data_IF_674166878561
#
_entry.id   IF_674166878561
#
_cell.length_a   1.000
_cell.length_b   1.000
_cell.length_c   1.000
_cell.angle_alpha   90.00
_cell.angle_beta   90.00
_cell.angle_gamma   90.00
#
_symmetry.space_group_name_H-M   'P 1'
#
loop_
_entity.id
_entity.type
_entity.pdbx_description
1 polymer ?
#
# COMPACT_ATOMS: atom_id res chain seq x y z
N UNK A 1 -5.36 -14.35 1.22
CA UNK A 1 -4.50 -13.00 2.35
C UNK A 1 -5.17 -11.69 2.04
N UNK A 2 -5.61 -10.78 3.13
CA UNK A 2 -5.47 -9.23 3.06
C UNK A 2 -4.56 -8.64 3.52
N UNK A 3 -4.04 -7.71 2.37
CA UNK A 3 -2.98 -6.84 3.02
C UNK A 3 -3.90 -5.26 2.79
N UNK A 4 -3.46 -4.39 3.18
CA UNK A 4 -3.99 -2.95 3.54
C UNK A 4 -2.44 -2.47 3.24
N UNK A 5 -2.36 -1.26 2.63
CA UNK A 5 -1.52 -0.51 2.08
C UNK A 5 -1.66 0.91 2.79
N UNK A 6 -1.61 0.71 4.50
CA UNK A 6 -1.82 1.97 5.05
C UNK A 6 -3.00 2.68 5.16
N UNK A 7 -3.28 3.83 6.13
CA UNK A 7 -4.12 4.92 6.35
C UNK A 7 -5.45 4.43 6.25
N UNK A 8 -5.59 3.81 7.50
CA UNK A 8 -6.49 2.95 8.43
C UNK A 8 -7.08 3.75 8.82
N UNK A 9 -6.33 4.61 9.66
CA UNK A 9 -6.46 5.77 10.75
C UNK A 9 -7.13 7.03 9.98
N UNK A 10 -7.87 6.93 8.93
CA UNK A 10 -8.13 8.47 8.28
C UNK A 10 -9.19 9.15 9.01
N UNK A 11 -9.36 10.37 9.40
CA UNK A 11 -10.50 10.99 10.04
C UNK A 11 -10.95 10.70 11.37
N UNK A 12 -10.51 9.74 11.54
CA UNK A 12 -11.60 9.08 12.94
C UNK A 12 -12.58 8.70 12.94
N UNK A 13 -12.83 7.94 11.88
CA UNK A 13 -14.72 7.77 11.86
C UNK A 13 -14.41 5.99 11.23
N UNK A 14 -15.09 5.30 12.55
CA UNK A 14 -15.54 4.22 12.84
C UNK A 14 -13.96 3.62 12.66
N UNK A 15 -12.95 3.70 13.14
CA UNK A 15 -11.42 3.20 13.52
C UNK A 15 -11.51 2.05 13.78
N UNK A 16 -12.09 1.71 15.23
CA UNK A 16 -12.77 0.67 15.70
C UNK A 16 -13.27 -0.34 15.10
N UNK A 17 -14.17 -0.52 14.29
CA UNK A 17 -15.40 -1.05 13.49
C UNK A 17 -13.79 -1.62 12.18
N UNK A 18 -13.59 -0.83 11.37
CA UNK A 18 -12.40 -0.94 10.39
C UNK A 18 -11.57 -2.01 11.09
N UNK A 19 -10.98 -1.94 11.97
CA UNK A 19 -9.53 -2.58 12.89
C UNK A 19 -10.50 -3.52 13.24
N UNK A 20 -11.53 -4.27 13.72
CA UNK A 20 -12.30 -5.39 14.01
C UNK A 20 -12.20 -5.90 12.96
N UNK A 21 -13.02 -5.61 11.95
CA UNK A 21 -13.32 -6.28 10.75
C UNK A 21 -12.08 -6.50 9.96
N UNK A 22 -10.75 -5.83 10.01
CA UNK A 22 -9.43 -6.46 9.62
C UNK A 22 -8.64 -7.22 10.47
N UNK A 23 -8.78 -7.25 11.73
CA UNK A 23 -8.61 -8.13 12.55
C UNK A 23 -9.61 -9.69 12.61
N UNK A 24 -10.54 -9.63 12.58
CA UNK A 24 -11.52 -10.36 12.24
C UNK A 24 -10.89 -11.36 10.42
N UNK A 25 -10.78 -11.06 9.38
CA UNK A 25 -10.58 -11.17 8.50
C UNK A 25 -8.94 -11.49 8.36
N UNK A 26 -8.17 -11.50 9.40
CA UNK A 26 -6.44 -12.13 9.32
C UNK A 26 -5.80 -11.18 8.69
N UNK A 27 -6.30 -9.65 8.31
CA UNK A 27 -4.96 -8.59 7.43
C UNK A 27 -3.93 -8.35 8.27
N UNK A 28 -3.39 -8.48 7.36
CA UNK A 28 -1.83 -8.01 7.80
C UNK A 28 -1.48 -6.84 6.72
N UNK A 29 -0.22 -5.98 6.82
CA UNK A 29 -0.60 -4.45 6.35
C UNK A 29 1.06 -3.73 6.37
N UNK A 30 0.98 -2.56 6.23
CA UNK A 30 2.05 -1.49 6.49
C UNK A 30 1.12 -0.12 6.92
N UNK A 31 1.66 0.70 7.81
CA UNK A 31 1.66 1.85 8.18
C UNK A 31 1.22 2.90 7.12
N UNK A 32 0.77 3.73 7.11
CA UNK A 32 0.36 4.98 5.93
C UNK A 32 0.90 6.24 7.25
N UNK A 33 1.06 7.46 6.27
CA UNK A 33 0.89 8.61 7.10
C UNK A 33 0.40 8.97 8.49
N UNK A 34 -0.94 8.47 8.52
CA UNK A 34 -2.27 9.12 8.86
C UNK A 34 -2.13 7.97 10.48
N UNK A 35 -1.70 6.81 10.25
CA UNK A 35 -1.23 5.31 11.20
C UNK A 35 -0.16 5.85 11.73
N UNK A 36 0.99 6.59 11.25
CA UNK A 36 2.28 6.42 11.80
C UNK A 36 2.43 6.63 13.64
N UNK A 37 1.67 7.68 13.31
CA UNK A 37 1.21 8.38 15.43
C UNK A 37 0.94 7.36 16.20
N UNK A 38 -0.46 6.39 15.48
CA UNK A 38 -0.73 5.55 16.75
C UNK A 38 0.24 4.08 16.76
N UNK A 39 0.78 3.89 15.31
CA UNK A 39 1.26 2.40 15.07
C UNK A 39 2.82 2.36 16.17
N UNK A 40 3.47 3.51 16.40
CA UNK A 40 5.05 3.93 16.26
C UNK A 40 4.90 4.74 17.57
N UNK A 41 3.79 4.80 18.28
CA UNK A 41 4.21 5.74 19.71
C UNK A 41 2.96 5.21 20.56
N UNK A 42 3.47 4.24 21.65
CA UNK A 42 2.43 3.10 22.42
C UNK A 42 1.93 3.82 23.67
N UNK A 43 2.00 5.23 23.98
CA UNK A 43 1.17 6.15 24.93
C UNK A 43 0.00 6.91 23.88
N UNK A 44 0.24 6.92 22.66
CA UNK A 44 -0.81 6.96 21.97
C UNK A 44 -1.84 6.05 21.53
N UNK A 45 -1.48 4.87 21.30
CA UNK A 45 -2.51 3.17 21.08
C UNK A 45 -2.99 3.34 22.14
N UNK A 46 -2.79 3.38 23.19
CA UNK A 46 -3.17 3.31 24.61
C UNK A 46 -4.74 3.84 24.38
N UNK A 47 -5.16 5.27 24.23
CA UNK A 47 -6.15 5.92 24.22
C UNK A 47 -7.12 4.99 23.16
N UNK A 48 -6.68 4.33 22.42
CA UNK A 48 -8.16 3.72 21.87
C UNK A 48 -8.91 2.71 21.80
N UNK A 49 -10.06 2.67 21.15
CA UNK A 49 -10.46 0.96 21.78
C UNK A 49 -9.67 -0.33 21.85
N UNK A 50 -10.30 -1.61 22.09
CA UNK A 50 -9.29 -2.40 21.96
C UNK A 50 -8.88 -3.10 20.54
N UNK A 51 -9.95 -3.12 19.54
CA UNK A 51 -9.31 -3.14 18.24
C UNK A 51 -8.31 -2.74 17.71
N UNK A 52 -8.17 -1.35 18.36
CA UNK A 52 -7.23 -0.61 17.68
C UNK A 52 -5.85 -0.94 18.15
N UNK A 53 -5.94 -1.04 19.57
CA UNK A 53 -4.90 -1.35 20.06
C UNK A 53 -4.34 -2.74 19.88
N UNK A 54 -4.96 -3.75 18.99
CA UNK A 54 -4.66 -4.76 18.48
C UNK A 54 -4.31 -4.80 17.05
N UNK A 55 -4.72 -4.51 16.31
CA UNK A 55 -4.18 -4.49 14.92
C UNK A 55 -3.41 -3.53 14.42
N UNK A 56 -2.98 -1.93 15.17
CA UNK A 56 -1.89 -0.81 14.84
C UNK A 56 -0.56 -1.00 15.06
N UNK A 57 -0.24 -1.93 16.27
CA UNK A 57 0.99 -2.14 16.50
C UNK A 57 1.47 -3.58 15.79
N UNK A 58 0.57 -4.21 14.53
CA UNK A 58 1.21 -4.87 14.18
C UNK A 58 1.23 -4.85 12.74
N UNK A 59 1.00 -3.19 12.09
CA UNK A 59 1.35 -3.02 11.01
C UNK A 59 2.78 -2.73 11.12
N UNK A 60 3.17 -2.51 9.85
CA UNK A 60 4.77 -2.14 9.60
C UNK A 60 5.22 -1.41 8.53
N UNK A 61 6.18 -0.93 8.37
CA UNK A 61 6.99 0.00 7.53
C UNK A 61 6.85 -0.57 5.71
N UNK A 62 7.44 -1.90 6.04
CA UNK A 62 7.18 -2.38 4.84
C UNK A 62 6.95 -4.12 4.64
N UNK A 63 6.00 -4.84 3.98
CA UNK A 63 5.98 -5.82 4.15
C UNK A 63 6.72 -6.31 2.18
N UNK A 64 7.19 -7.76 2.55
CA UNK A 64 7.90 -8.60 1.40
C UNK A 64 7.30 -9.97 1.37
N UNK A 65 6.80 -10.09 0.24
CA UNK A 65 6.12 -11.83 0.34
C UNK A 65 6.52 -11.96 -1.24
N UNK A 66 7.43 -13.32 -1.08
CA UNK A 66 7.95 -13.66 -2.68
C UNK A 66 8.88 -12.67 -3.09
N UNK A 67 8.05 -11.99 -4.43
CA UNK A 67 9.20 -10.89 -5.27
C UNK A 67 8.28 -9.72 -5.10
N UNK A 68 7.43 -9.82 -4.36
CA UNK A 68 6.37 -8.59 -3.69
C UNK A 68 7.15 -7.82 -2.55
N UNK A 69 6.92 -6.23 -3.00
CA UNK A 69 7.22 -5.49 -2.02
C UNK A 69 5.99 -4.56 -1.56
N UNK A 70 5.34 -4.36 -0.21
CA UNK A 70 4.46 -3.77 -0.39
C UNK A 70 4.61 -2.39 0.98
N UNK A 71 4.13 -1.57 0.32
CA UNK A 71 4.60 -0.09 1.31
C UNK A 71 3.73 0.84 0.73
N UNK A 72 3.34 1.81 1.70
CA UNK A 72 2.44 3.28 1.73
C UNK A 72 3.26 3.97 0.60
N UNK A 73 4.09 4.38 1.04
CA UNK A 73 5.09 5.44 0.10
C UNK A 73 5.75 4.53 -0.98
N UNK A 74 6.54 5.09 -1.46
CA UNK A 74 7.38 5.16 -2.88
C UNK A 74 8.52 4.44 -1.74
N UNK A 75 8.89 3.23 -2.15
CA UNK A 75 9.97 2.36 -1.77
C UNK A 75 11.55 3.08 -1.86
N UNK A 76 11.81 3.82 -2.40
CA UNK A 76 12.81 4.83 -1.82
C UNK A 76 13.04 5.81 -0.93
N UNK A 77 11.73 5.77 -0.03
CA UNK A 77 11.15 6.74 0.65
C UNK A 77 11.73 5.77 2.49
N UNK A 78 11.99 6.54 3.40
CA UNK A 78 11.72 5.87 4.66
C UNK A 78 10.77 5.68 5.14
N UNK A 79 9.74 4.79 5.34
CA UNK A 79 9.07 4.27 5.86
C UNK A 79 8.24 4.54 7.37
N UNK A 80 10.00 5.04 8.24
CA UNK A 80 9.92 5.20 9.50
C UNK A 80 10.51 6.59 9.75
N UNK A 81 10.33 7.42 9.11
CA UNK A 81 10.41 8.92 8.85
C UNK A 81 9.18 9.66 8.59
N UNK A 82 8.23 10.20 9.59
CA UNK A 82 7.07 11.07 9.38
C UNK A 82 7.26 12.13 8.34
N UNK A 83 8.18 12.49 8.13
CA UNK A 83 8.39 13.38 7.30
C UNK A 83 8.63 12.95 5.58
N UNK A 84 9.11 11.80 5.79
CA UNK A 84 9.25 10.78 4.26
C UNK A 84 7.82 10.66 3.92
N UNK A 85 6.89 9.90 4.71
CA UNK A 85 5.66 9.40 5.03
C UNK A 85 4.53 10.52 4.64
N UNK A 86 5.12 11.66 4.75
CA UNK A 86 4.06 12.87 4.31
C UNK A 86 4.81 13.50 2.59
N UNK A 87 5.70 12.95 2.04
CA UNK A 87 6.45 13.40 0.93
C UNK A 87 5.70 12.84 -0.34
N UNK A 88 5.23 14.51 -0.75
CA UNK A 88 3.94 14.12 -2.69
C UNK A 88 4.73 14.69 -3.52
N UNK A 89 5.84 13.95 -4.49
CA UNK A 89 6.04 14.53 -5.74
C UNK A 89 5.40 14.15 -6.58
N UNK A 90 4.04 14.01 -6.70
CA UNK A 90 2.97 13.16 -7.67
C UNK A 90 3.63 12.00 -8.20
N UNK A 91 3.00 11.04 -8.73
CA UNK A 91 2.90 9.91 -9.59
C UNK A 91 3.98 9.76 -10.28
N UNK A 92 5.10 8.28 -9.71
CA UNK A 92 6.43 7.97 -10.68
C UNK A 92 6.04 7.34 -11.60
N UNK A 93 5.06 7.96 -12.42
CA UNK A 93 4.53 7.49 -14.28
C UNK A 93 5.96 7.65 -15.10
N UNK A 94 7.12 7.84 -14.86
CA UNK A 94 7.99 8.28 -15.80
C UNK A 94 9.30 7.53 -15.82
N UNK A 95 9.99 7.05 -16.56
CA UNK A 95 11.07 6.21 -16.07
C UNK A 95 11.97 6.34 -15.45
N UNK A 96 12.26 8.09 -15.00
CA UNK A 96 12.87 8.70 -14.08
C UNK A 96 12.84 8.48 -12.85
N UNK A 97 11.30 8.77 -12.53
CA UNK A 97 10.77 8.99 -11.00
C UNK A 97 10.43 7.09 -10.69
N UNK A 98 10.11 6.61 -12.27
CA UNK A 98 9.88 4.66 -11.22
C UNK A 98 11.33 4.34 -11.06
N UNK A 99 12.76 4.77 -11.62
CA UNK A 99 13.87 4.19 -11.44
C UNK A 99 14.41 4.34 -9.48
N UNK A 100 14.21 5.25 -8.74
CA UNK A 100 14.62 5.28 -8.21
C UNK A 100 13.84 4.35 -7.23
N UNK A 101 12.41 4.13 -7.34
CA UNK A 101 11.76 3.18 -6.47
C UNK A 101 12.43 1.60 -6.76
N UNK A 102 12.92 1.03 -8.12
CA UNK A 102 12.99 -0.34 -8.49
C UNK A 102 14.46 0.00 -7.80
N UNK A 103 15.45 0.96 -7.43
CA UNK A 103 16.86 0.71 -7.12
C UNK A 103 17.09 0.81 -5.48
N UNK A 104 15.76 1.10 -4.80
CA UNK A 104 15.51 0.75 -3.49
C UNK A 104 15.11 -0.75 -3.33
N UNK A 105 14.94 -1.25 -4.12
CA UNK A 105 14.45 -2.84 -3.81
C UNK A 105 14.99 -4.15 -5.06
N UNK A 106 15.20 -5.13 -4.14
CA UNK A 106 15.23 -6.41 -5.62
C UNK A 106 13.70 -6.85 -5.52
N UNK A 107 12.66 -6.66 -5.41
CA UNK A 107 11.28 -6.88 -5.72
C UNK A 107 10.72 -6.55 -6.58
N UNK A 108 10.31 -7.66 -7.18
CA UNK A 108 9.65 -7.58 -8.91
C UNK A 108 9.05 -6.63 -8.84
N UNK A 109 7.74 -6.59 -7.88
CA UNK A 109 6.28 -6.20 -8.03
C UNK A 109 6.22 -4.98 -6.70
N UNK A 110 6.12 -3.95 -7.23
CA UNK A 110 5.91 -3.02 -5.99
C UNK A 110 4.32 -2.93 -5.69
N UNK A 111 3.69 -2.44 -4.64
CA UNK A 111 2.37 -2.19 -4.38
C UNK A 111 2.54 -1.20 -3.50
N UNK A 112 1.80 0.00 -4.16
CA UNK A 112 2.04 1.25 -2.88
C UNK A 112 0.20 2.07 -3.09
N UNK A 113 0.40 2.36 -1.69
CA UNK A 113 -0.77 3.32 -1.30
C UNK A 113 -0.65 4.87 -1.73
N UNK A 114 -1.33 5.48 -0.85
CA UNK A 114 -0.75 7.35 -0.29
C UNK A 114 -1.29 8.09 -1.73
N UNK A 115 -1.25 7.31 -2.88
CA UNK A 115 -1.96 8.33 -4.37
C UNK A 115 -3.22 8.29 -4.45
N UNK A 116 -4.07 7.61 -3.84
CA UNK A 116 -5.20 7.51 -3.47
C UNK A 116 -5.81 7.34 -5.67
N UNK A 117 -5.29 6.45 -6.10
CA UNK A 117 -5.20 6.52 -7.75
C UNK A 117 -5.03 5.43 -8.29
N UNK A 118 -5.31 4.52 -8.86
CA UNK A 118 -4.61 3.49 -10.18
C UNK A 118 -3.55 4.44 -11.08
N UNK A 119 -2.38 3.63 -10.91
CA UNK A 119 -1.69 3.70 -11.97
C UNK A 119 -0.39 2.13 -11.83
N UNK A 120 0.20 2.16 -12.84
CA UNK A 120 1.29 1.59 -12.94
C UNK A 120 2.18 2.09 -13.30
N UNK A 121 3.69 1.55 -12.87
CA UNK A 121 4.98 2.44 -13.83
C UNK A 121 5.88 0.67 -13.93
N UNK A 122 6.50 0.66 -15.28
CA UNK A 122 7.80 -0.14 -15.54
C UNK A 122 8.99 0.72 -15.43
N UNK A 123 10.07 -0.43 -14.93
CA UNK A 123 11.72 0.28 -15.16
C UNK A 123 12.25 1.09 -16.33
N UNK A 124 11.80 0.97 -17.31
CA UNK A 124 12.07 0.99 -18.69
C UNK A 124 11.17 0.90 -19.70
N UNK A 125 9.52 1.01 -19.42
CA UNK A 125 8.63 0.93 -20.25
C UNK A 125 7.09 1.82 -19.61
N UNK A 126 6.58 2.46 -20.61
CA UNK A 126 5.25 3.37 -20.25
C UNK A 126 4.69 1.79 -20.18
N UNK A 127 3.57 2.04 -18.83
CA UNK A 127 2.13 1.60 -18.85
C UNK A 127 1.12 2.21 -18.49
N UNK A 128 0.15 2.19 -19.63
CA UNK A 128 -1.02 3.03 -19.71
C UNK A 128 -1.93 2.35 -19.40
N UNK A 129 -2.51 2.48 -17.79
CA UNK A 129 -3.06 1.54 -16.96
C UNK A 129 -3.49 2.64 -16.19
N UNK A 130 -5.01 2.08 -15.74
CA UNK A 130 -5.80 3.09 -15.26
C UNK A 130 -6.75 2.48 -13.72
N UNK A 131 -6.76 1.20 -13.39
CA UNK A 131 -7.60 0.18 -12.78
C UNK A 131 -8.86 -0.08 -13.32
N UNK A 132 -8.84 0.16 -14.97
CA UNK A 132 -10.19 -0.24 -15.52
C UNK A 132 -10.25 -1.55 -15.95
N UNK A 133 -9.11 -2.26 -15.50
CA UNK A 133 -8.82 -3.74 -16.11
C UNK A 133 -7.99 -4.57 -15.85
N UNK A 134 -7.81 -5.75 -15.68
CA UNK A 134 -6.87 -6.04 -15.28
C UNK A 134 -5.39 -6.38 -15.46
N UNK A 135 -4.46 -5.81 -15.09
CA UNK A 135 -2.79 -6.01 -15.54
C UNK A 135 -2.59 -7.09 -15.00
N UNK A 136 -2.04 -7.69 -16.27
CA UNK A 136 -1.00 -8.38 -16.80
C UNK A 136 0.27 -8.23 -16.63
N UNK A 137 0.83 -9.28 -15.49
CA UNK A 137 2.61 -9.14 -15.38
C UNK A 137 3.66 -9.79 -16.37
N UNK A 138 4.08 -9.43 -16.94
CA UNK A 138 4.88 -9.77 -18.23
C UNK A 138 6.12 -10.48 -17.11
N UNK A 139 6.50 -11.73 -17.35
CA UNK A 139 8.29 -12.38 -17.34
C UNK A 139 9.22 -11.86 -17.20
N UNK A 140 9.97 -11.73 -15.40
CA UNK A 140 11.17 -10.76 -15.96
C UNK A 140 11.34 -9.29 -16.33
N UNK A 141 9.31 -8.60 -16.13
CA UNK A 141 10.00 -7.23 -16.23
C UNK A 141 9.43 -7.32 -14.97
N UNK A 142 9.66 -5.73 -14.17
CA UNK A 142 9.71 -5.41 -12.58
C UNK A 142 8.67 -4.03 -13.32
N UNK A 143 7.31 -4.34 -12.23
CA UNK A 143 6.27 -3.15 -11.85
C UNK A 143 6.00 -2.46 -10.49
N UNK A 144 5.90 -1.63 -10.55
CA UNK A 144 5.33 -0.72 -9.80
C UNK A 144 3.42 -0.43 -9.83
N UNK A 145 3.16 -0.61 -8.75
CA UNK A 145 1.54 -0.46 -9.08
C UNK A 145 0.76 0.27 -7.37
N UNK A 146 0.57 1.39 -8.30
CA UNK A 146 -0.72 2.34 -7.05
C UNK A 146 -1.88 1.66 -7.00
N UNK A 147 -2.34 1.52 -6.07
CA UNK A 147 -3.85 1.22 -5.37
C UNK A 147 -4.56 1.97 -4.91
N UNK A 148 -5.39 2.37 -5.57
CA UNK A 148 -6.49 3.41 -5.11
C UNK A 148 -7.36 3.31 -4.36
N UNK A 149 -8.02 4.61 -3.53
CA UNK A 149 -8.15 3.97 -1.97
C UNK A 149 -9.60 3.62 -1.50
N UNK A 150 -9.44 2.70 -0.80
CA UNK A 150 -10.64 1.98 -0.36
C UNK A 150 -11.85 2.86 -0.16
N UNK A 151 -12.08 3.91 0.58
CA UNK A 151 -12.93 5.07 0.90
C UNK A 151 -13.26 5.32 -0.64
N UNK A 152 -12.87 5.67 -1.57
CA UNK A 152 -13.25 5.44 -3.18
C UNK A 152 -14.07 4.26 -3.25
N UNK A 153 -14.25 3.31 -3.11
CA UNK A 153 -14.97 1.92 -2.99
C UNK A 153 -13.48 0.71 -3.82
N UNK A 154 -12.31 1.16 -4.09
CA UNK A 154 -11.61 0.63 -4.56
C UNK A 154 -10.83 -0.68 -3.70
N UNK A 155 -10.80 -1.76 -4.46
CA UNK A 155 -9.85 -3.02 -4.22
C UNK A 155 -8.88 -3.48 -5.59
N UNK A 156 -8.19 -4.67 -4.99
CA UNK A 156 -7.31 -5.40 -5.99
C UNK A 156 -7.18 -6.85 -5.78
N UNK A 157 -7.54 -8.08 -6.57
CA UNK A 157 -6.94 -9.44 -6.20
C UNK A 157 -5.79 -9.27 -6.78
N UNK A 158 -4.58 -9.84 -6.39
CA UNK A 158 -3.40 -10.12 -6.37
C UNK A 158 -3.17 -11.27 -6.94
N UNK A 159 -3.17 -12.09 -7.71
CA UNK A 159 -2.66 -13.70 -8.08
C UNK A 159 -1.35 -14.11 -9.14
N UNK A 160 -0.71 -14.53 -7.91
CA UNK A 160 0.72 -14.99 -8.19
C UNK A 160 1.12 -15.92 -9.31
N UNK A 161 0.11 -16.86 -9.11
CA UNK A 161 0.09 -18.01 -10.22
C UNK A 161 -0.26 -17.51 -11.41
N UNK A 162 -1.15 -16.74 -11.53
CA UNK A 162 -1.66 -16.40 -12.85
C UNK A 162 -1.08 -14.88 -13.18
N UNK A 163 0.07 -14.56 -12.43
CA UNK A 163 0.83 -13.24 -12.55
C UNK A 163 0.01 -11.89 -12.90
N UNK A 164 -1.29 -11.51 -12.40
CA UNK A 164 -1.94 -10.80 -12.54
C UNK A 164 -2.38 -10.01 -11.16
N UNK A 165 -2.82 -8.92 -11.38
CA UNK A 165 -3.71 -8.05 -10.40
C UNK A 165 -5.05 -7.61 -10.95
N UNK A 166 -6.15 -7.67 -10.56
CA UNK A 166 -7.61 -7.43 -11.00
C UNK A 166 -7.98 -6.62 -9.86
N UNK A 167 -8.57 -5.45 -10.82
CA UNK A 167 -8.62 -4.59 -9.77
C UNK A 167 -10.63 -4.27 -9.84
N UNK A 168 -10.83 -4.08 -8.57
CA UNK A 168 -12.61 -3.50 -8.36
C UNK A 168 -12.28 -2.81 -8.06
N UNK A 169 -13.98 -1.72 -8.22
CA UNK A 169 -14.10 -0.44 -7.89
C UNK A 169 -15.71 -0.81 -7.96
N UNK A 170 -16.51 -0.90 -6.25
CA UNK A 170 -17.75 -0.96 -5.86
C UNK A 170 -18.33 0.28 -5.98
N UNK A 171 -19.46 0.54 -6.54
CA UNK A 171 -19.71 1.71 -6.51
C UNK A 171 -20.91 2.70 -5.85
#
# INVERSE_FOLDING_TARGET
QIVVLGDVAEMNRRLDETCRLLLDAGAIGVWGNHDFGICHVASKVEKYAEPVRRLMPTLRPRLEFEDCLFSHVEPYLDATDISQLWHYDGPPKTPKKARRNFAATSARLLFVGHFHRWFAAGVNFTISWQGTEPLQFQPGKRYMVAIAAVCNGASAILDLQESTLTPFLDP
#
